data_IF_930343633443
#
_entry.id   IF_930343633443
#
_cell.length_a   1.000
_cell.length_b   1.000
_cell.length_c   1.000
_cell.angle_alpha   90.00
_cell.angle_beta   90.00
_cell.angle_gamma   90.00
#
_symmetry.space_group_name_H-M   'P 1'
#
loop_
_entity.id
_entity.type
_entity.pdbx_description
1 polymer ?
#
# COMPACT_ATOMS: atom_id res chain seq x y z
N UNK A 1 9.95 -13.85 1.83
CA UNK A 1 8.87 -14.97 1.99
C UNK A 1 9.39 -15.55 3.32
N UNK A 2 10.29 -15.41 4.15
CA UNK A 2 10.41 -15.90 5.55
C UNK A 2 9.57 -15.39 6.28
N UNK A 3 8.93 -14.28 6.18
CA UNK A 3 8.07 -13.70 7.64
C UNK A 3 6.72 -14.26 7.28
N UNK A 4 6.16 -15.16 5.98
CA UNK A 4 5.01 -14.96 5.63
C UNK A 4 3.74 -14.60 5.97
N UNK A 5 3.56 -13.27 5.57
CA UNK A 5 3.06 -12.02 6.72
C UNK A 5 1.33 -12.72 6.42
N UNK A 6 0.49 -12.47 6.83
CA UNK A 6 -1.21 -12.56 7.39
C UNK A 6 -1.71 -11.20 6.29
N UNK A 7 -0.87 -9.65 6.76
CA UNK A 7 -1.60 -8.47 6.47
C UNK A 7 -0.12 -7.89 5.99
N UNK A 8 -0.33 -7.18 4.87
CA UNK A 8 0.73 -6.37 4.41
C UNK A 8 -0.08 -4.81 4.59
N UNK A 9 0.84 -3.64 4.70
CA UNK A 9 0.98 -2.39 4.30
C UNK A 9 1.38 -1.92 2.87
N UNK A 10 1.10 -1.58 1.46
CA UNK A 10 1.83 -1.28 0.48
C UNK A 10 2.50 0.07 0.56
N UNK A 11 3.36 0.28 0.22
CA UNK A 11 4.30 2.20 0.47
C UNK A 11 4.01 2.01 -0.74
N UNK A 12 4.06 3.46 -1.26
CA UNK A 12 3.85 3.84 -2.51
C UNK A 12 4.54 5.51 -2.53
N UNK A 13 5.35 6.13 -3.51
CA UNK A 13 5.97 7.35 -3.57
C UNK A 13 4.80 8.04 -4.32
N UNK A 14 3.76 9.12 -4.12
CA UNK A 14 2.66 9.15 -5.25
C UNK A 14 3.01 10.47 -6.17
N UNK A 15 4.07 10.60 -5.96
CA UNK A 15 4.23 11.00 -7.37
C UNK A 15 5.19 10.30 -8.91
N UNK A 16 5.64 9.07 -7.86
CA UNK A 16 6.14 7.83 -8.97
C UNK A 16 5.65 7.64 -10.16
N UNK A 17 5.71 8.05 -11.43
CA UNK A 17 5.38 7.42 -12.60
C UNK A 17 6.27 6.26 -13.18
N UNK A 18 7.82 6.12 -12.99
CA UNK A 18 8.53 5.22 -13.45
C UNK A 18 9.10 4.55 -12.01
N UNK A 19 9.30 3.18 -12.38
CA UNK A 19 9.98 2.15 -11.54
C UNK A 19 11.49 2.66 -11.09
N UNK A 20 11.73 3.36 -9.59
CA UNK A 20 13.02 3.79 -9.74
C UNK A 20 14.12 2.40 -9.96
N UNK A 21 15.29 2.91 -10.40
CA UNK A 21 16.33 2.43 -11.02
C UNK A 21 16.10 1.82 -12.97
N UNK A 22 15.05 2.13 -13.04
CA UNK A 22 14.63 1.78 -14.75
C UNK A 22 14.31 3.09 -15.44
N UNK A 23 14.76 4.15 -14.93
CA UNK A 23 14.66 5.36 -15.75
C UNK A 23 15.22 5.53 -17.24
N UNK A 24 15.90 4.44 -17.58
CA UNK A 24 16.35 4.69 -19.10
C UNK A 24 15.13 3.50 -19.87
N UNK A 25 14.95 2.81 -18.84
CA UNK A 25 13.65 1.92 -20.06
C UNK A 25 12.76 2.92 -19.78
N UNK A 26 12.53 3.24 -19.10
CA UNK A 26 11.34 4.21 -18.22
C UNK A 26 9.97 3.15 -19.06
N UNK A 27 10.29 2.06 -17.60
CA UNK A 27 9.55 0.95 -16.94
C UNK A 27 8.26 1.92 -16.30
N UNK A 28 7.13 1.77 -16.68
CA UNK A 28 6.06 2.69 -16.02
C UNK A 28 5.73 1.62 -14.58
N UNK A 29 5.27 2.55 -13.56
CA UNK A 29 4.85 1.85 -12.75
C UNK A 29 3.51 1.39 -12.55
N UNK A 30 2.91 0.61 -12.04
CA UNK A 30 1.84 -0.10 -12.08
C UNK A 30 0.50 0.79 -11.15
N UNK A 31 -0.54 0.48 -11.99
CA UNK A 31 -1.66 0.79 -11.13
C UNK A 31 -1.94 0.40 -9.62
N UNK A 32 -2.03 1.17 -8.16
CA UNK A 32 -2.04 0.52 -6.96
C UNK A 32 -2.52 -0.36 -6.73
N UNK A 33 -3.98 -1.09 -7.56
CA UNK A 33 -5.07 -2.42 -7.22
C UNK A 33 -4.10 -3.18 -8.08
N UNK A 34 -3.73 -3.37 -9.08
CA UNK A 34 -1.98 -4.35 -9.93
C UNK A 34 -1.33 -4.62 -8.89
N UNK A 35 -0.59 -3.67 -8.11
CA UNK A 35 -0.16 -4.00 -7.47
C UNK A 35 -0.27 -4.61 -5.60
N UNK A 36 -1.20 -4.49 -5.37
CA UNK A 36 -2.12 -5.12 -4.35
C UNK A 36 -2.35 -6.54 -4.45
N UNK A 37 -2.95 -6.94 -5.85
CA UNK A 37 -3.35 -8.07 -6.38
C UNK A 37 -1.78 -8.76 -6.18
N UNK A 38 -0.96 -8.31 -6.68
CA UNK A 38 0.48 -8.62 -7.17
C UNK A 38 1.01 -9.30 -5.90
N UNK A 39 0.46 -8.32 -4.97
CA UNK A 39 1.62 -8.59 -3.47
C UNK A 39 0.83 -9.82 -2.96
N UNK A 40 -0.80 -9.52 -2.99
CA UNK A 40 -1.59 -10.57 -2.15
C UNK A 40 -1.05 -12.11 -2.78
N UNK A 41 -0.99 -12.44 -4.10
CA UNK A 41 -0.94 -13.32 -4.92
C UNK A 41 0.53 -13.57 -4.52
N UNK A 42 1.28 -13.00 -4.54
CA UNK A 42 3.32 -13.77 -4.31
C UNK A 42 2.90 -13.92 -3.21
N UNK A 43 2.51 -13.17 -1.91
CA UNK A 43 2.65 -13.99 -0.62
C UNK A 43 1.77 -15.32 0.04
N UNK A 44 0.53 -15.46 -1.11
CA UNK A 44 -0.12 -16.56 -1.27
C UNK A 44 0.38 -18.02 -1.26
N UNK A 45 1.76 -17.93 -2.33
CA UNK A 45 2.36 -18.85 -2.59
C UNK A 45 3.32 -19.83 -1.95
N UNK A 46 3.13 -18.92 -0.21
CA UNK A 46 3.80 -19.86 0.94
C UNK A 46 3.10 -20.29 2.13
N UNK A 47 1.59 -20.23 1.58
CA UNK A 47 0.75 -20.75 2.37
C UNK A 47 0.04 -21.74 1.92
N UNK A 48 -0.30 -22.61 2.68
CA UNK A 48 -1.44 -24.07 2.54
C UNK A 48 -2.28 -23.45 1.60
N UNK A 49 -3.30 -24.22 1.11
CA UNK A 49 -4.23 -23.86 0.52
C UNK A 49 -5.63 -23.58 1.55
N UNK A 50 -5.63 -24.50 2.64
CA UNK A 50 -6.63 -24.43 3.62
C UNK A 50 -6.37 -23.31 4.59
N UNK A 51 -5.58 -22.26 4.23
CA UNK A 51 -5.20 -20.72 4.71
C UNK A 51 -5.79 -19.74 4.49
N UNK A 52 -6.17 -18.43 5.75
CA UNK A 52 -6.81 -16.99 4.58
C UNK A 52 -5.68 -17.00 3.98
N UNK A 53 -6.50 -16.25 2.91
CA UNK A 53 -5.01 -15.44 1.61
C UNK A 53 -4.13 -14.21 2.18
N UNK A 54 -3.22 -13.75 2.53
CA UNK A 54 -2.46 -13.07 2.91
C UNK A 54 -3.09 -11.83 1.71
N UNK A 55 -3.20 -10.38 2.98
CA UNK A 55 -3.87 -8.88 2.28
C UNK A 55 -3.26 -8.14 2.35
N UNK A 56 -3.28 -6.84 1.51
CA UNK A 56 -3.22 -5.58 1.90
C UNK A 56 -4.04 -4.91 2.52
N UNK A 57 -3.85 -4.56 3.90
CA UNK A 57 -4.98 -4.12 4.47
C UNK A 57 -4.56 -2.41 4.45
N UNK A 58 -4.04 -1.89 4.26
CA UNK A 58 -3.71 -0.52 3.92
C UNK A 58 -2.87 -0.26 2.82
N UNK A 59 -3.11 0.95 2.82
CA UNK A 59 -1.96 2.21 1.93
C UNK A 59 -0.78 2.97 2.47
N UNK A 60 0.54 3.19 2.73
CA UNK A 60 1.17 4.24 3.49
C UNK A 60 1.66 5.27 2.17
N UNK A 61 1.08 6.04 2.13
CA UNK A 61 1.97 7.00 0.55
C UNK A 61 2.98 7.44 1.21
N UNK A 62 3.58 8.02 0.75
CA UNK A 62 4.98 9.35 0.86
C UNK A 62 4.56 10.60 -0.33
N UNK A 63 4.12 11.06 0.35
CA UNK A 63 4.12 12.42 -0.26
C UNK A 63 5.16 13.70 -0.41
N UNK A 64 6.30 13.19 0.39
CA UNK A 64 7.22 14.11 0.36
C UNK A 64 7.30 15.21 -0.52
N UNK A 65 7.55 15.20 -2.00
CA UNK A 65 7.46 15.42 -2.82
C UNK A 65 6.18 16.35 -3.43
N UNK A 66 5.21 16.51 -2.84
CA UNK A 66 3.77 17.33 -3.06
C UNK A 66 3.57 18.74 -1.74
N UNK A 67 2.98 19.18 -2.30
CA UNK A 67 1.91 20.50 -1.69
C UNK A 67 0.78 19.67 -0.84
N UNK A 68 0.40 20.37 0.01
CA UNK A 68 -0.58 20.01 1.10
C UNK A 68 -1.78 19.42 0.44
N UNK A 69 -2.08 19.89 -0.48
CA UNK A 69 -3.30 20.07 -1.22
C UNK A 69 -2.93 18.98 -2.19
N UNK A 70 -2.25 18.44 -3.03
CA UNK A 70 -1.67 17.61 -3.80
C UNK A 70 -1.39 16.40 -2.46
N UNK A 71 -0.96 16.16 -1.77
CA UNK A 71 -0.77 15.01 -0.77
C UNK A 71 -2.10 14.53 -0.17
N UNK A 72 -2.96 15.47 -0.05
CA UNK A 72 -4.77 15.46 0.55
C UNK A 72 -5.20 14.46 -0.28
N UNK A 73 -5.02 15.14 -1.84
CA UNK A 73 -5.59 14.43 -3.02
C UNK A 73 -5.31 13.00 -3.14
N UNK A 74 -3.93 13.01 -3.48
CA UNK A 74 -3.19 11.62 -3.54
C UNK A 74 -3.70 11.19 -2.33
N UNK A 75 -4.16 10.86 -1.38
CA UNK A 75 -4.33 10.07 -0.17
C UNK A 75 -5.61 9.61 -0.72
N UNK A 76 -6.58 10.73 -0.57
CA UNK A 76 -7.63 10.21 -0.96
C UNK A 76 -7.97 9.43 -2.22
N UNK A 77 -7.49 10.02 -3.17
CA UNK A 77 -7.56 8.77 -4.57
C UNK A 77 -6.64 7.76 -4.68
N UNK A 78 -6.05 7.27 -3.74
CA UNK A 78 -5.76 5.85 -3.34
C UNK A 78 -6.25 5.36 -2.77
N UNK A 79 -7.28 5.74 -1.42
CA UNK A 79 -8.15 5.41 -1.46
C UNK A 79 -9.16 4.59 -1.68
N UNK A 80 -9.66 5.81 -2.84
CA UNK A 80 -10.73 5.62 -3.16
C UNK A 80 -10.42 4.30 -5.07
N UNK A 81 -9.38 4.57 -5.07
CA UNK A 81 -8.72 3.60 -6.26
C UNK A 81 -9.22 2.14 -5.24
N UNK A 82 -8.06 1.68 -4.30
CA UNK A 82 -7.95 0.63 -3.83
C UNK A 82 -9.24 -0.05 -3.55
N UNK A 83 -10.27 0.72 -2.54
CA UNK A 83 -10.96 0.49 -1.52
C UNK A 83 -10.39 0.36 0.04
N UNK A 84 -9.25 1.01 -0.04
CA UNK A 84 -8.47 0.32 1.13
C UNK A 84 -8.15 1.73 1.93
N UNK A 85 -7.87 1.17 3.45
CA UNK A 85 -7.65 2.60 3.90
C UNK A 85 -6.18 3.37 3.45
N UNK A 86 -6.32 4.88 3.42
CA UNK A 86 -4.88 5.20 2.53
C UNK A 86 -4.26 6.57 4.01
N UNK A 87 -3.05 6.62 4.10
CA UNK A 87 -2.74 7.69 4.70
C UNK A 87 -1.34 8.04 4.32
N UNK A 88 -0.70 9.25 4.75
CA UNK A 88 0.54 9.47 4.85
C UNK A 88 1.28 9.74 6.26
N UNK A 89 2.08 8.83 6.49
CA UNK A 89 2.32 8.97 7.95
C UNK A 89 3.13 9.72 8.66
N UNK A 90 3.96 9.84 7.84
CA UNK A 90 5.08 10.83 7.89
C UNK A 90 4.19 12.78 8.14
N UNK A 91 3.68 13.05 6.54
CA UNK A 91 3.41 14.05 6.76
C UNK A 91 2.22 14.16 7.83
N UNK A 92 1.13 13.08 7.73
CA UNK A 92 0.40 13.21 8.95
C UNK A 92 0.40 13.30 9.90
N UNK A 93 1.67 12.48 10.46
CA UNK A 93 2.00 12.24 12.01
C UNK A 93 1.42 10.89 12.51
N UNK A 94 1.31 11.10 13.57
CA UNK A 94 0.38 10.22 14.53
C UNK A 94 -0.98 10.13 14.16
N UNK A 95 -2.15 10.72 13.69
CA UNK A 95 -3.73 10.37 13.43
C UNK A 95 -3.40 9.29 11.95
N UNK A 96 -1.99 9.47 10.84
CA UNK A 96 -2.01 8.48 9.78
C UNK A 96 -1.31 7.46 10.05
N UNK A 97 -0.09 7.63 10.81
CA UNK A 97 -0.28 6.18 11.67
C UNK A 97 -0.77 5.28 11.82
N UNK A 98 -2.21 5.75 13.01
CA UNK A 98 -3.09 5.35 13.75
C UNK A 98 -4.03 4.97 12.80
N UNK A 99 -4.41 5.33 11.92
CA UNK A 99 -5.10 4.82 10.34
C UNK A 99 -4.97 3.54 10.28
N UNK A 100 -3.35 3.67 9.68
CA UNK A 100 -3.20 2.55 9.19
C UNK A 100 -2.91 1.64 10.18
N UNK A 101 -2.38 1.55 11.32
CA UNK A 101 -2.36 0.60 12.50
C UNK A 101 -4.16 0.07 12.83
N UNK A 102 -4.85 0.60 12.46
CA UNK A 102 -6.31 0.17 12.64
C UNK A 102 -6.67 -0.77 11.98
N UNK A 103 -6.28 -0.18 10.75
CA UNK A 103 -6.54 -0.71 9.60
C UNK A 103 -6.19 -2.40 9.28
N UNK A 104 -4.97 -2.58 10.11
CA UNK A 104 -4.39 -3.81 10.09
C UNK A 104 -5.01 -4.36 11.15
N UNK A 105 -5.10 -4.13 12.76
CA UNK A 105 -6.39 -4.55 13.75
C UNK A 105 -7.56 -5.03 13.19
N UNK A 106 -8.24 -3.94 12.13
CA UNK A 106 -9.32 -4.45 11.94
C UNK A 106 -9.69 -5.66 11.14
N UNK A 107 -8.49 -5.92 10.39
CA UNK A 107 -8.55 -6.85 9.03
C UNK A 107 -7.46 -8.43 9.49
N UNK A 108 -7.48 -8.11 11.00
CA UNK A 108 -7.16 -9.98 11.69
C UNK A 108 -8.06 -10.92 11.56
N UNK A 109 -8.20 -11.73 10.70
CA UNK A 109 -9.30 -12.82 10.68
C UNK A 109 -9.62 -13.38 12.10
N UNK A 110 -10.63 -13.35 12.40
CA UNK A 110 -11.21 -13.92 13.96
C UNK A 110 -10.71 -15.74 13.70
#
# INVERSE_FOLDING_TARGET
HGSAPDLMILCHAAARSIVKGYEKERLPVRDLRELVAIYEEAASWRRPSNHPRARVAAIALNTATLDDEQARTSVREAAERTGLPAADPIREGHAGADRLALAIRGAVPA
#
